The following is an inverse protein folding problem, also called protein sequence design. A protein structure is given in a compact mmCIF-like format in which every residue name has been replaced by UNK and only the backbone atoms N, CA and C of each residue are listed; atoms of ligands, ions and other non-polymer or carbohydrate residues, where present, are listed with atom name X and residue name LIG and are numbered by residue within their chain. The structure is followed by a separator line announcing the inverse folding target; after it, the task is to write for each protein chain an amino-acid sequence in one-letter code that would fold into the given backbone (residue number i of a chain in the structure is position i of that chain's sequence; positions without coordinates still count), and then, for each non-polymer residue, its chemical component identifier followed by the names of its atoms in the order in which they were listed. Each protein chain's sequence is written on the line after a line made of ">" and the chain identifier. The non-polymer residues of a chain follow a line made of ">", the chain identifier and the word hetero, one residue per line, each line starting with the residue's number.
data_IF_513558695633
#
_entry.id   IF_513558695633
#
_cell.length_a   1.000
_cell.length_b   1.000
_cell.length_c   1.000
_cell.angle_alpha   90.00
_cell.angle_beta   90.00
_cell.angle_gamma   90.00
#
_symmetry.space_group_name_H-M   'P 1'
#
loop_
_entity.id
_entity.type
_entity.pdbx_description
1 polymer ?
#
# COMPACT_ATOMS: atom_id res chain seq x y z
N UNK A 1 16.08 9.16 3.92
CA UNK A 1 16.29 10.44 2.80
C UNK A 1 15.06 11.07 2.99
N UNK A 2 14.33 12.12 2.59
CA UNK A 2 13.06 12.94 2.69
C UNK A 2 13.88 13.12 1.01
N UNK A 3 12.59 12.56 0.81
CA UNK A 3 12.38 12.80 -0.95
C UNK A 3 11.65 14.18 -1.13
N UNK A 4 12.20 14.94 -2.19
CA UNK A 4 11.96 16.04 -2.41
C UNK A 4 10.69 16.18 -3.56
N UNK A 5 9.66 16.67 -2.73
CA UNK A 5 8.19 16.53 -3.31
C UNK A 5 8.45 17.60 -4.52
N UNK A 6 8.42 16.70 -5.67
CA UNK A 6 7.77 17.60 -7.10
C UNK A 6 6.57 18.61 -6.76
N UNK A 7 6.44 18.68 -7.66
CA UNK A 7 4.90 19.45 -7.81
C UNK A 7 3.85 18.42 -8.48
N UNK A 8 2.84 18.64 -7.86
CA UNK A 8 1.86 17.23 -7.82
C UNK A 8 2.09 16.58 -7.63
N UNK A 9 3.33 15.94 -6.40
CA UNK A 9 3.44 14.69 -5.60
C UNK A 9 3.96 15.14 -4.55
N UNK A 10 2.19 14.42 -3.63
CA UNK A 10 2.49 14.96 -2.29
C UNK A 10 3.40 14.07 -1.54
N UNK A 11 4.16 14.47 -0.27
CA UNK A 11 4.44 13.59 0.84
C UNK A 11 3.05 13.28 1.52
N UNK A 12 2.20 14.17 2.02
CA UNK A 12 0.89 13.74 2.67
C UNK A 12 -0.13 14.39 1.79
N UNK A 13 -1.32 13.51 1.51
CA UNK A 13 -2.01 14.01 1.02
C UNK A 13 -3.36 13.83 1.75
N UNK A 14 -3.69 15.25 1.99
CA UNK A 14 -5.35 15.12 2.84
C UNK A 14 -6.62 14.90 1.85
N UNK A 15 -6.92 13.96 2.08
CA UNK A 15 -8.06 13.07 0.88
C UNK A 15 -8.96 12.11 1.95
N UNK A 16 -9.82 11.75 0.98
CA UNK A 16 -10.69 10.62 1.31
C UNK A 16 -10.99 9.97 0.32
N UNK A 17 -11.24 8.18 0.26
CA UNK A 17 -11.70 8.08 -0.51
C UNK A 17 -13.65 8.04 -0.21
N UNK A 18 -14.32 7.93 -1.22
CA UNK A 18 -16.27 8.22 -0.86
C UNK A 18 -16.42 7.67 -2.04
N UNK A 19 -17.93 6.98 -1.95
CA UNK A 19 -18.80 6.39 -3.09
C UNK A 19 -19.55 7.70 -3.42
N UNK A 20 -19.67 9.15 -3.44
CA UNK A 20 -19.95 10.08 -3.72
C UNK A 20 -19.35 11.04 -3.85
N UNK A 21 -19.42 12.60 -4.12
CA UNK A 21 -19.12 13.47 -4.32
C UNK A 21 -19.92 14.71 -3.97
N UNK A 22 -19.91 15.25 -2.52
CA UNK A 22 -20.79 15.82 -2.11
C UNK A 22 -20.49 17.38 -1.31
N UNK A 23 -20.78 18.59 -2.46
CA UNK A 23 -20.59 19.74 -2.10
C UNK A 23 -20.46 20.51 -1.02
N UNK A 24 -21.33 20.02 0.09
CA UNK A 24 -21.85 20.23 1.58
C UNK A 24 -20.47 20.05 2.59
N UNK A 25 -20.42 18.24 2.30
CA UNK A 25 -19.65 17.73 3.33
C UNK A 25 -18.88 17.11 1.80
N UNK A 26 -17.40 17.80 1.31
CA UNK A 26 -17.20 17.06 0.27
C UNK A 26 -16.13 16.14 0.50
N UNK A 27 -15.43 16.30 2.49
CA UNK A 27 -14.61 15.52 2.49
C UNK A 27 -15.71 14.62 3.42
N UNK A 28 -16.62 13.53 3.88
CA UNK A 28 -17.08 12.81 4.47
C UNK A 28 -16.00 11.66 5.27
N UNK A 29 -16.15 11.19 6.41
CA UNK A 29 -15.82 10.31 7.03
C UNK A 29 -16.13 8.85 6.05
N UNK A 30 -15.04 8.24 5.74
CA UNK A 30 -15.23 6.31 5.41
C UNK A 30 -14.97 5.48 6.11
N UNK A 31 -16.49 5.89 6.25
CA UNK A 31 -17.74 4.61 7.26
C UNK A 31 -18.51 3.59 5.95
N UNK A 32 -17.82 3.36 5.22
CA UNK A 32 -18.54 2.34 4.44
C UNK A 32 -18.08 0.89 4.79
N UNK A 33 -18.42 -0.26 4.13
CA UNK A 33 -18.52 -1.66 4.08
C UNK A 33 -17.43 -2.27 3.85
N UNK A 34 -17.07 -1.56 2.55
CA UNK A 34 -15.67 -1.97 1.71
C UNK A 34 -14.29 -1.61 2.85
N UNK A 35 -14.83 -0.39 3.51
CA UNK A 35 -13.39 -0.04 4.44
C UNK A 35 -13.42 -1.17 5.87
N UNK A 36 -14.51 -1.40 6.24
CA UNK A 36 -14.68 -2.00 7.39
C UNK A 36 -14.14 -4.15 6.82
N UNK A 37 -13.93 -4.29 5.57
CA UNK A 37 -13.94 -5.41 5.22
C UNK A 37 -12.05 -6.27 5.52
N UNK A 38 -11.54 -6.36 6.90
CA UNK A 38 -10.49 -7.33 7.55
C UNK A 38 -10.94 -8.01 7.41
N UNK A 39 -10.43 -9.04 6.30
CA UNK A 39 -10.12 -10.33 6.25
C UNK A 39 -9.46 -10.75 5.34
N UNK A 40 -9.68 -11.68 4.86
CA UNK A 40 -9.12 -12.88 3.38
C UNK A 40 -10.29 -12.67 2.59
N UNK A 41 -10.56 -11.48 1.55
CA UNK A 41 -11.72 -11.81 0.77
C UNK A 41 -11.97 -10.50 0.71
N UNK A 42 -12.96 -10.73 -0.88
CA UNK A 42 -13.00 -9.20 -1.80
C UNK A 42 -13.99 -8.53 -0.89
N UNK A 43 -14.16 -7.61 -1.11
CA UNK A 43 -14.61 -6.51 -0.15
C UNK A 43 -15.80 -5.46 -1.55
N UNK A 44 -16.77 -5.94 -0.75
CA UNK A 44 -18.13 -5.38 -1.61
C UNK A 44 -17.63 -3.77 -2.24
N UNK A 45 -16.78 -3.25 -3.15
CA UNK A 45 -16.48 -2.39 -3.60
C UNK A 45 -17.90 -1.53 -4.52
N UNK A 46 -17.74 -0.04 -4.84
CA UNK A 46 -18.44 0.32 -5.82
C UNK A 46 -17.87 0.02 -7.23
N UNK A 47 -18.67 0.40 -8.18
CA UNK A 47 -17.78 0.36 -9.70
C UNK A 47 -17.11 1.36 -9.96
N UNK A 48 -17.07 2.59 -8.88
CA UNK A 48 -15.92 3.67 -8.77
C UNK A 48 -16.12 4.42 -7.79
N UNK A 49 -14.99 4.78 -7.11
CA UNK A 49 -15.05 5.82 -5.74
C UNK A 49 -14.79 7.29 -6.64
N UNK A 50 -15.13 8.01 -5.48
CA UNK A 50 -14.42 9.52 -5.60
C UNK A 50 -13.21 9.45 -4.66
N UNK A 51 -11.96 9.98 -5.15
CA UNK A 51 -10.92 10.60 -5.19
C UNK A 51 -10.92 11.99 -4.66
N UNK A 52 -10.93 12.77 -3.08
CA UNK A 52 -11.80 13.98 -2.95
C UNK A 52 -10.36 14.27 -2.23
N UNK A 53 -9.14 15.52 -2.82
CA UNK A 53 -8.47 15.72 -1.70
C UNK A 53 -8.20 17.28 -2.02
N UNK A 54 -7.46 17.74 -0.52
CA UNK A 54 -7.30 19.16 -0.43
C UNK A 54 -6.45 20.01 -1.28
N UNK A 55 -5.47 19.31 -2.30
CA UNK A 55 -4.39 19.53 -3.12
C UNK A 55 -5.24 19.85 -4.80
N UNK A 56 -4.12 21.11 -5.10
CA UNK A 56 -4.60 21.98 -6.62
C UNK A 56 -4.32 20.76 -7.74
N UNK A 57 -3.54 20.20 -7.85
CA UNK A 57 -2.53 19.06 -8.84
C UNK A 57 -2.55 18.02 -8.40
N UNK A 58 -2.37 17.10 -8.94
CA UNK A 58 -1.79 15.26 -8.48
C UNK A 58 -1.00 14.64 -9.93
N UNK A 59 -0.29 14.27 -9.29
CA UNK A 59 0.50 13.76 -10.88
C UNK A 59 1.03 12.94 -10.85
N UNK A 60 1.38 12.09 -9.39
CA UNK A 60 2.10 10.80 -8.77
C UNK A 60 1.60 9.52 -9.49
N UNK A 61 2.38 8.55 -9.08
CA UNK A 61 1.88 7.46 -10.27
C UNK A 61 2.08 6.03 -9.12
N UNK A 62 1.98 6.20 -7.77
CA UNK A 62 1.96 5.85 -6.97
C UNK A 62 1.68 6.34 -5.48
N UNK A 63 0.69 5.81 -4.83
CA UNK A 63 0.76 6.25 -3.23
C UNK A 63 0.24 5.53 -2.01
N UNK A 64 0.28 5.14 -1.17
CA UNK A 64 0.47 4.11 -0.17
C UNK A 64 -0.60 4.60 0.92
N UNK A 65 -1.91 4.63 0.74
CA UNK A 65 -2.92 5.13 1.77
C UNK A 65 -4.20 4.25 1.85
N UNK A 66 -5.85 4.54 2.82
CA UNK A 66 -6.75 3.79 2.49
C UNK A 66 -6.44 2.25 2.41
N UNK A 67 -6.03 1.57 3.10
CA UNK A 67 -5.83 0.40 3.32
C UNK A 67 -5.00 -0.46 2.25
N UNK A 68 -5.22 0.35 1.20
CA UNK A 68 -4.16 -0.42 -0.43
C UNK A 68 -3.69 0.69 -0.77
N UNK A 69 -2.87 1.07 -1.79
CA UNK A 69 -2.65 1.99 -2.54
C UNK A 69 -3.24 2.56 -3.98
N UNK A 70 -3.01 3.67 -3.87
CA UNK A 70 -3.32 4.98 -5.15
C UNK A 70 -2.32 4.24 -6.14
N UNK A 71 -2.97 3.89 -7.35
CA UNK A 71 -2.13 3.87 -8.74
C UNK A 71 -2.92 4.57 -9.89
N UNK A 72 -1.40 4.65 -10.59
CA UNK A 72 -1.64 5.63 -11.87
C UNK A 72 -2.08 4.64 -12.76
N UNK A 73 -2.59 4.89 -14.26
CA UNK A 73 -2.67 3.98 -15.63
C UNK A 73 -1.43 3.48 -16.07
N UNK A 74 -0.30 4.28 -15.90
CA UNK A 74 1.00 4.14 -16.12
C UNK A 74 1.59 2.88 -14.84
N UNK A 75 1.13 2.91 -13.60
CA UNK A 75 1.71 1.83 -12.88
C UNK A 75 1.26 0.36 -13.04
N UNK A 76 -0.53 0.91 -13.18
CA UNK A 76 -1.02 -0.03 -14.07
C UNK A 76 -1.04 -1.42 -14.59
N UNK A 77 -0.43 -0.41 -15.99
CA UNK A 77 0.22 -1.66 -17.05
C UNK A 77 1.38 -2.03 -16.77
N UNK A 78 2.03 -1.80 -16.13
CA UNK A 78 3.65 -2.37 -15.41
C UNK A 78 3.17 -3.15 -14.62
N UNK A 79 2.34 -3.12 -13.66
CA UNK A 79 1.71 -4.10 -12.85
C UNK A 79 1.22 -5.68 -13.27
N UNK A 80 0.24 -5.26 -14.44
CA UNK A 80 -0.11 -6.10 -15.18
C UNK A 80 0.52 -6.54 -16.53
N UNK A 81 1.73 -6.18 -16.76
CA UNK A 81 2.80 -7.24 -17.60
C UNK A 81 3.60 -7.85 -16.40
N UNK A 82 4.09 -7.74 -15.53
CA UNK A 82 4.78 -8.67 -14.23
C UNK A 82 4.27 -9.45 -13.19
N UNK A 83 3.02 -9.18 -12.64
CA UNK A 83 2.39 -10.02 -12.16
C UNK A 83 0.41 -9.66 -12.29
N UNK A 84 0.12 -10.66 -11.83
CA UNK A 84 -1.41 -10.91 -11.63
C UNK A 84 -2.01 -10.40 -10.61
N UNK A 85 -3.50 -9.74 -11.35
CA UNK A 85 -4.35 -9.13 -10.00
C UNK A 85 -4.62 -10.14 -9.21
N UNK A 86 -4.37 -11.34 -9.13
CA UNK A 86 -4.77 -12.38 -8.37
C UNK A 86 -3.97 -11.89 -6.45
N UNK A 87 -4.94 -11.41 -6.21
CA UNK A 87 -5.21 -10.90 -4.55
C UNK A 87 -5.35 -9.59 -4.44
N UNK A 88 -5.70 -8.97 -5.33
CA UNK A 88 -5.89 -7.70 -5.54
C UNK A 88 -7.30 -7.23 -6.32
N UNK A 89 -8.24 -6.32 -5.46
CA UNK A 89 -9.46 -5.77 -6.27
C UNK A 89 -8.85 -4.33 -6.62
N UNK A 90 -9.36 -3.69 -8.14
CA UNK A 90 -9.31 -2.57 -8.67
C UNK A 90 -10.29 -1.79 -8.89
N UNK A 91 -9.96 -0.48 -8.02
CA UNK A 91 -11.70 0.19 -8.27
C UNK A 91 -10.85 1.29 -9.13
N UNK A 92 -11.73 1.80 -10.12
CA UNK A 92 -10.92 3.23 -10.70
C UNK A 92 -11.96 4.31 -9.44
N UNK A 93 -10.63 5.77 -9.65
CA UNK A 93 -10.87 6.68 -8.88
C UNK A 93 -11.53 8.20 -9.77
N UNK A 94 -12.41 8.44 -9.92
CA UNK A 94 -12.45 9.94 -10.25
C UNK A 94 -11.75 11.02 -9.60
N UNK A 95 -10.93 11.98 -9.27
CA UNK A 95 -9.68 12.57 -8.97
C UNK A 95 -10.01 14.08 -8.75
N UNK A 96 -10.84 14.27 -8.00
CA UNK A 96 -11.15 15.75 -7.65
C UNK A 96 -11.14 16.62 -6.54
N UNK A 97 -10.69 17.89 -6.33
CA UNK A 97 -10.14 18.94 -4.90
C UNK A 97 -11.90 18.90 -4.20
N UNK A 98 -11.51 19.32 -2.86
CA UNK A 98 -12.93 19.24 -1.97
C UNK A 98 -13.82 20.55 -2.63
N UNK A 99 -13.35 21.39 -3.67
CA UNK A 99 -13.82 22.31 -4.39
C UNK A 99 -14.77 21.62 -5.43
N UNK A 100 -14.78 20.23 -5.73
CA UNK A 100 -15.21 19.63 -6.84
C UNK A 100 -14.16 20.34 -8.27
N UNK A 101 -13.24 20.56 -8.19
CA UNK A 101 -12.68 20.55 -9.64
C UNK A 101 -11.93 19.82 -9.61
N UNK A 102 -11.67 19.38 -11.15
CA UNK A 102 -10.79 18.47 -11.51
C UNK A 102 -9.16 18.84 -11.62
N UNK A 103 -8.57 17.73 -10.93
CA UNK A 103 -6.72 18.48 -10.02
C UNK A 103 -6.00 17.74 -10.98
N UNK A 104 -6.26 16.52 -12.00
CA UNK A 104 -5.38 15.75 -12.93
C UNK A 104 -5.84 15.50 -13.71
N UNK A 105 -5.31 14.97 -14.86
CA UNK A 105 -5.30 14.42 -16.48
C UNK A 105 -5.17 13.11 -16.37
N UNK A 106 -4.57 12.44 -15.25
CA UNK A 106 -4.38 11.10 -14.60
C UNK A 106 -5.23 10.23 -14.63
N UNK A 107 -5.70 9.34 -14.68
CA UNK A 107 -7.00 7.87 -14.51
C UNK A 107 -5.68 7.36 -13.10
N UNK A 108 -6.51 7.54 -12.04
CA UNK A 108 -6.06 6.48 -10.84
C UNK A 108 -7.06 5.88 -10.48
N UNK A 109 -6.50 4.64 -9.79
CA UNK A 109 -7.37 3.15 -9.34
C UNK A 109 -6.62 3.21 -8.01
N UNK A 110 -7.96 2.98 -6.90
CA UNK A 110 -7.33 2.34 -5.57
C UNK A 110 -7.05 0.63 -6.13
N UNK A 111 -5.48 0.31 -5.64
CA UNK A 111 -5.60 -1.07 -5.91
C UNK A 111 -5.97 -1.54 -4.18
N UNK A 112 -6.38 -2.53 -3.56
CA UNK A 112 -6.83 -2.97 -2.73
C UNK A 112 -6.37 -4.44 -2.86
N UNK A 113 -5.33 -4.84 -1.58
CA UNK A 113 -5.14 -6.18 -2.09
C UNK A 113 -6.05 -7.43 -0.27
N UNK A 114 -6.36 -7.72 -1.00
CA UNK A 114 -7.33 -8.64 -0.65
C UNK A 114 -6.81 -10.51 0.07
N UNK A 115 -5.79 -9.94 -0.67
CA UNK A 115 -4.89 -11.58 -0.08
C UNK A 115 -3.36 -10.81 0.03
N UNK A 116 -3.00 -11.56 1.12
CA UNK A 116 -1.27 -11.03 2.28
C UNK A 116 -1.02 -12.40 1.80
N UNK A 117 0.06 -12.27 1.18
CA UNK A 117 1.59 -13.70 1.38
C UNK A 117 1.94 -13.73 2.51
N UNK A 118 2.09 -15.33 3.01
CA UNK A 118 2.61 -15.78 4.03
C UNK A 118 4.04 -16.01 3.87
N UNK A 119 4.92 -15.52 2.96
CA UNK A 119 6.02 -15.20 2.69
C UNK A 119 7.22 -15.26 3.64
N UNK A 120 6.59 -14.76 4.71
CA UNK A 120 7.83 -14.22 5.49
C UNK A 120 8.36 -15.92 6.31
N UNK A 121 9.65 -16.33 6.04
CA UNK A 121 9.96 -17.23 6.90
C UNK A 121 10.67 -16.67 8.29
N UNK A 122 9.54 -16.74 9.15
CA UNK A 122 9.69 -16.09 10.66
C UNK A 122 10.75 -17.69 11.37
N UNK A 123 11.43 -18.59 10.80
CA UNK A 123 12.43 -19.54 11.79
C UNK A 123 13.27 -18.81 11.28
N UNK A 124 13.82 -18.34 10.30
CA UNK A 124 15.17 -17.78 9.82
C UNK A 124 15.53 -16.02 9.82
N UNK A 125 14.18 -15.61 10.07
CA UNK A 125 14.13 -13.90 10.23
C UNK A 125 14.87 -13.54 11.61
N UNK A 126 15.16 -12.14 11.92
CA UNK A 126 15.24 -11.70 13.37
C UNK A 126 14.32 -10.72 13.72
N UNK A 127 13.63 -10.92 14.75
CA UNK A 127 12.89 -10.24 15.34
C UNK A 127 13.06 -9.99 17.30
N UNK A 128 11.77 -9.31 17.44
CA UNK A 128 12.05 -9.17 19.16
C UNK A 128 10.35 -9.41 19.00
N UNK A 129 10.10 -10.88 19.66
CA UNK A 129 8.55 -11.10 20.07
C UNK A 129 7.69 -10.43 21.04
N UNK A 130 6.38 -9.72 21.00
CA UNK A 130 5.88 -9.76 22.64
C UNK A 130 6.03 -10.07 23.90
N UNK A 131 5.96 -9.43 24.81
CA UNK A 131 6.05 -10.33 26.15
C UNK A 131 5.53 -11.41 26.44
N UNK A 132 5.71 -12.42 26.87
CA UNK A 132 4.70 -13.64 27.02
C UNK A 132 4.61 -14.50 25.85
N UNK A 133 4.94 -14.14 24.85
CA UNK A 133 4.43 -15.25 23.67
C UNK A 133 5.88 -15.65 23.18
N UNK A 134 5.63 -16.86 22.06
CA UNK A 134 6.81 -17.82 21.53
C UNK A 134 6.65 -17.64 20.23
N UNK A 135 7.72 -18.24 19.92
CA UNK A 135 8.18 -18.49 18.40
C UNK A 135 6.54 -19.11 17.70
N UNK A 136 6.38 -20.16 18.32
CA UNK A 136 5.21 -20.58 17.82
C UNK A 136 4.08 -20.20 17.73
N UNK A 137 4.07 -19.04 18.56
CA UNK A 137 2.79 -18.29 18.73
C UNK A 137 2.74 -17.36 17.29
N UNK A 138 4.22 -16.72 16.94
CA UNK A 138 4.40 -15.97 15.98
C UNK A 138 3.82 -16.45 14.38
N UNK A 139 4.46 -17.59 14.29
CA UNK A 139 4.44 -18.35 13.41
C UNK A 139 2.68 -18.90 13.14
N UNK A 140 2.11 -19.22 14.17
CA UNK A 140 0.44 -19.81 14.26
C UNK A 140 -0.06 -18.49 14.17
N UNK A 141 0.01 -17.08 13.98
CA UNK A 141 -0.50 -16.12 14.26
C UNK A 141 0.30 -15.25 12.82
N UNK A 142 1.00 -15.71 11.93
CA UNK A 142 1.85 -14.95 10.61
C UNK A 142 2.36 -14.04 11.16
N UNK A 143 3.31 -13.90 12.22
CA UNK A 143 4.05 -12.49 12.64
C UNK A 143 2.93 -11.07 12.85
N UNK A 144 1.68 -11.55 13.67
CA UNK A 144 0.83 -10.17 14.12
C UNK A 144 1.34 -10.08 15.44
N UNK A 145 2.66 -11.10 16.33
CA UNK A 145 3.12 -10.71 17.16
C UNK A 145 4.30 -9.94 17.69
N UNK A 146 4.81 -9.75 16.28
CA UNK A 146 6.06 -8.81 16.21
C UNK A 146 6.40 -7.76 16.87
N UNK A 147 6.87 -7.39 17.86
CA UNK A 147 6.87 -6.09 18.16
C UNK A 147 8.13 -5.52 17.11
N UNK A 148 9.34 -5.66 16.83
CA UNK A 148 10.11 -5.06 16.13
C UNK A 148 11.03 -6.36 15.22
N UNK A 149 11.06 -5.58 13.86
CA UNK A 149 12.37 -6.36 12.83
C UNK A 149 13.83 -6.14 13.04
N UNK A 150 14.38 -7.14 12.46
CA UNK A 150 15.65 -6.70 12.99
C UNK A 150 16.36 -6.74 11.91
N UNK A 151 15.81 -8.28 10.64
CA UNK A 151 16.11 -8.82 9.84
C UNK A 151 15.09 -10.01 9.29
N UNK A 152 14.11 -9.56 8.01
CA UNK A 152 13.27 -10.01 7.25
C UNK A 152 14.03 -11.13 6.34
N UNK A 153 13.69 -12.58 5.98
CA UNK A 153 13.66 -13.49 5.31
C UNK A 153 12.77 -13.81 4.29
N UNK A 154 12.69 -13.96 3.13
CA UNK A 154 11.96 -14.50 2.77
C UNK A 154 12.21 -16.47 2.01
N UNK A 155 10.96 -16.40 2.23
CA UNK A 155 10.53 -18.51 1.60
C UNK A 155 10.71 -18.22 0.16
N UNK A 156 11.79 -17.99 -0.45
CA UNK A 156 12.17 -17.69 -2.10
C UNK A 156 11.38 -19.03 -2.85
N UNK A 157 11.46 -20.07 -2.13
CA UNK A 157 11.07 -21.22 -3.36
C UNK A 157 9.48 -20.76 -3.38
N UNK A 158 8.54 -20.36 -2.09
CA UNK A 158 7.43 -19.46 -2.44
C UNK A 158 7.37 -18.52 -3.49
N UNK A 159 7.74 -18.03 -3.20
CA UNK A 159 7.28 -16.52 -4.21
C UNK A 159 7.07 -16.66 -5.71
N UNK A 160 6.44 -16.52 -6.04
CA UNK A 160 5.74 -16.57 -7.81
C UNK A 160 5.18 -15.51 -8.50
N UNK A 161 5.55 -14.23 -7.75
CA UNK A 161 4.98 -13.04 -8.47
C UNK A 161 6.01 -11.95 -7.86
N UNK A 162 6.09 -10.95 -9.04
CA UNK A 162 7.19 -9.87 -8.87
C UNK A 162 6.49 -8.79 -8.18
N UNK A 163 5.14 -9.07 -7.79
CA UNK A 163 4.71 -7.48 -6.66
C UNK A 163 3.49 -8.14 -6.01
N UNK A 164 3.72 -8.14 -4.59
CA UNK A 164 2.78 -8.72 -3.96
C UNK A 164 2.51 -7.79 -1.96
N UNK A 165 2.01 -8.40 -1.23
CA UNK A 165 1.45 -7.65 0.10
C UNK A 165 1.59 -8.66 0.43
N UNK A 166 2.73 -9.07 2.27
CA UNK A 166 3.03 -9.87 3.13
C UNK A 166 1.95 -9.73 4.06
N UNK A 167 1.93 -10.44 4.45
CA UNK A 167 1.19 -10.56 5.94
C UNK A 167 2.23 -10.51 7.09
N UNK A 168 1.35 -9.87 8.30
CA UNK A 168 1.87 -9.79 9.32
C UNK A 168 2.11 -8.44 10.36
N UNK A 169 2.47 -8.27 11.23
CA UNK A 169 2.26 -6.81 11.88
C UNK A 169 2.84 -5.65 10.52
N UNK A 170 1.42 -4.74 10.39
CA UNK A 170 1.65 -3.33 9.53
C UNK A 170 2.78 -3.82 8.12
N UNK A 171 3.06 -4.98 7.87
CA UNK A 171 3.94 -5.42 6.42
C UNK A 171 2.81 -5.17 5.40
N UNK A 172 1.31 -5.33 6.00
CA UNK A 172 0.74 -5.11 4.45
C UNK A 172 0.10 -3.73 4.41
N UNK A 173 0.72 -2.77 4.67
CA UNK A 173 0.95 -1.43 4.40
C UNK A 173 1.93 -0.90 3.42
N UNK A 174 2.83 -2.17 2.64
CA UNK A 174 3.46 -2.12 2.03
C UNK A 174 3.52 -3.19 0.60
N UNK A 175 3.74 -2.48 -0.40
CA UNK A 175 3.68 -3.36 -1.50
C UNK A 175 5.38 -3.72 -1.89
N UNK A 176 5.69 -4.88 -1.67
CA UNK A 176 6.96 -5.85 -2.07
C UNK A 176 7.00 -5.93 -3.52
N UNK A 177 7.94 -5.62 -4.00
CA UNK A 177 8.15 -5.80 -5.20
C UNK A 177 10.16 -6.81 -5.52
N UNK A 178 9.93 -7.12 -6.93
CA UNK A 178 11.39 -7.48 -7.27
C UNK A 178 12.13 -6.37 -7.94
N UNK A 179 13.42 -6.76 -7.71
CA UNK A 179 14.37 -5.78 -8.50
C UNK A 179 14.16 -6.05 -10.07
N UNK A 180 13.44 -6.80 -10.64
CA UNK A 180 13.24 -6.43 -11.82
C UNK A 180 12.22 -5.67 -12.27
N UNK A 181 11.08 -5.54 -11.09
CA UNK A 181 9.88 -4.42 -11.28
C UNK A 181 10.37 -2.99 -11.28
N UNK A 182 10.64 -3.15 -10.42
CA UNK A 182 11.79 -2.16 -9.84
C UNK A 182 12.24 -1.10 -10.66
N UNK A 183 13.11 -1.98 -11.58
CA UNK A 183 14.12 -1.41 -12.62
C UNK A 183 12.94 -0.74 -14.08
N UNK A 184 11.73 -1.67 -14.17
CA UNK A 184 11.21 -1.32 -15.01
C UNK A 184 9.93 0.02 -14.90
N UNK A 185 9.33 0.11 -13.65
CA UNK A 185 9.43 1.67 -12.65
C UNK A 185 10.32 2.42 -12.70
N UNK A 186 11.91 2.92 -12.53
CA UNK A 186 12.14 3.70 -12.21
C UNK A 186 13.02 3.94 -13.99
N UNK A 187 13.07 2.76 -15.18
CA UNK A 187 12.81 3.38 -16.34
C UNK A 187 12.18 3.74 -17.31
N UNK A 188 10.74 3.71 -16.25
CA UNK A 188 9.53 4.34 -16.80
C UNK A 188 9.27 5.53 -16.13
N UNK A 189 9.92 6.20 -15.21
CA UNK A 189 10.44 7.36 -14.58
C UNK A 189 9.00 7.39 -13.97
N UNK A 190 8.44 6.90 -13.34
CA UNK A 190 7.36 6.74 -12.43
C UNK A 190 7.68 8.26 -10.94
N UNK A 191 6.80 8.31 -10.88
CA UNK A 191 7.04 9.91 -9.71
C UNK A 191 5.74 9.41 -8.55
N UNK A 192 6.68 9.51 -7.49
CA UNK A 192 5.69 9.45 -5.74
C UNK A 192 6.00 7.64 -5.15
N UNK A 193 7.42 7.25 -5.95
CA UNK A 193 8.22 6.20 -5.56
C UNK A 193 8.80 6.25 -4.75
N UNK A 194 8.99 5.57 -3.52
CA UNK A 194 10.24 5.94 -2.77
C UNK A 194 10.34 3.75 -2.70
N UNK A 195 12.04 3.75 -2.47
CA UNK A 195 12.53 2.01 -2.71
C UNK A 195 13.30 1.68 -1.55
N UNK A 196 12.93 0.95 -0.67
CA UNK A 196 13.56 0.68 0.24
C UNK A 196 13.96 -0.71 0.11
N UNK A 197 15.38 -1.55 0.20
CA UNK A 197 15.76 -2.45 -0.05
C UNK A 197 15.50 -3.61 1.03
N UNK A 198 15.11 -4.94 1.02
CA UNK A 198 14.53 -5.63 2.16
C UNK A 198 15.51 -5.71 3.79
N UNK A 199 16.37 -5.57 3.66
CA UNK A 199 17.71 -5.73 4.39
C UNK A 199 17.49 -4.25 5.01
N UNK A 200 17.49 -2.82 4.10
CA UNK A 200 16.87 -1.57 5.06
C UNK A 200 15.44 -1.47 5.85
N UNK A 201 14.82 -2.39 5.14
CA UNK A 201 13.39 -2.20 5.88
C UNK A 201 13.27 -2.58 7.11
N UNK A 202 13.38 -3.37 7.86
CA UNK A 202 13.32 -3.16 9.28
C UNK A 202 13.82 -1.72 10.24
N UNK A 203 15.04 -1.03 9.42
CA UNK A 203 15.21 0.34 9.79
C UNK A 203 14.42 1.21 9.65
N UNK A 204 13.45 1.54 8.61
CA UNK A 204 12.56 2.58 8.25
C UNK A 204 11.07 1.88 9.13
N UNK A 205 10.86 0.74 8.50
CA UNK A 205 9.45 0.21 9.63
C UNK A 205 9.51 -0.03 11.30
N UNK A 206 10.46 0.02 11.89
CA UNK A 206 10.95 0.28 13.28
C UNK A 206 10.77 1.54 13.88
N UNK A 207 11.42 2.62 12.91
CA UNK A 207 11.30 4.36 12.55
C UNK A 207 9.86 4.64 12.72
N UNK A 208 8.93 4.23 11.95
CA UNK A 208 7.79 4.44 11.61
C UNK A 208 6.53 3.85 12.67
N UNK A 209 7.02 2.60 12.88
CA UNK A 209 5.95 1.96 14.17
C UNK A 209 6.53 2.17 15.53
N UNK A 210 7.83 2.26 15.70
CA UNK A 210 7.67 2.00 17.54
C UNK A 210 8.35 3.73 17.66
N UNK A 211 8.50 4.24 17.21
CA UNK A 211 8.90 5.85 17.82
C UNK A 211 7.65 6.53 18.67
N UNK A 212 6.69 5.95 18.41
CA UNK A 212 5.42 6.45 19.55
C UNK A 212 5.14 5.22 20.54
N UNK A 213 5.40 4.37 20.85
CA UNK A 213 5.72 3.81 22.29
C UNK A 213 7.16 4.79 23.21
#
# INVERSE_FOLDING_TARGET
>A
MEGKSGRGVPIFMKSVLAEEFNEKKPMPGMDYKWVKSQGTGKAEFPDKLYLVCKERLLLFDYFADFQGFIISTEFLKLFNRYSSMEGYQLVPLETISWKGKKITEKQYYNLFPYHKEKWVDYQTSVFQIKQGKTLEDVINKNGLLINKYEEIKLIESAMNKEVFTLSGAHLNSFLFCSEEFKHELEKAKLVGIDFISIEEFPTYYNKKYLYFL
#
